data_IF_132724328248
#
_entry.id   IF_132724328248
#
_cell.length_a   1.000
_cell.length_b   1.000
_cell.length_c   1.000
_cell.angle_alpha   90.00
_cell.angle_beta   90.00
_cell.angle_gamma   90.00
#
_symmetry.space_group_name_H-M   'P 1'
#
loop_
_entity.id
_entity.type
_entity.pdbx_description
1 polymer ?
#
# COMPACT_ATOMS: atom_id res chain seq x y z
N UNK A 1 22.75 7.16 1.15
CA UNK A 1 23.22 5.95 1.15
C UNK A 1 24.46 5.21 1.83
N UNK A 2 25.63 4.52 2.26
CA UNK A 2 26.63 4.51 2.51
C UNK A 2 27.65 5.05 1.18
N UNK A 3 29.01 5.42 1.17
CA UNK A 3 29.75 6.02 0.07
C UNK A 3 30.88 5.10 -0.06
N UNK A 4 31.85 4.93 -0.86
CA UNK A 4 32.80 4.21 -0.57
C UNK A 4 33.96 5.73 -0.61
N UNK A 5 33.58 7.17 -0.70
CA UNK A 5 34.42 8.06 -0.25
C UNK A 5 34.10 8.67 0.90
N UNK A 6 33.39 8.19 1.67
CA UNK A 6 33.49 8.20 3.16
C UNK A 6 34.69 7.63 3.84
N UNK A 7 35.28 9.05 5.04
CA UNK A 7 36.38 8.85 5.51
C UNK A 7 36.23 7.77 6.51
N UNK A 8 36.93 6.05 6.17
CA UNK A 8 36.97 5.17 7.48
C UNK A 8 37.12 5.31 8.29
N UNK A 9 37.89 6.20 8.87
CA UNK A 9 38.58 6.60 10.31
C UNK A 9 37.37 7.22 10.82
N UNK A 10 36.68 7.97 10.74
CA UNK A 10 35.21 8.57 11.11
C UNK A 10 34.03 7.42 11.38
N UNK A 11 34.22 6.66 10.18
CA UNK A 11 32.93 5.50 10.20
C UNK A 11 33.24 4.51 11.38
N UNK A 12 34.90 4.24 11.88
CA UNK A 12 35.23 3.08 12.64
C UNK A 12 34.69 3.97 14.12
N UNK A 13 35.45 5.08 14.22
CA UNK A 13 34.95 5.51 15.56
C UNK A 13 33.69 6.46 15.86
N UNK A 14 32.67 5.75 15.13
CA UNK A 14 31.10 6.35 14.99
C UNK A 14 30.04 5.16 15.57
N UNK A 15 29.22 5.66 16.12
CA UNK A 15 27.84 4.29 16.18
C UNK A 15 27.27 4.21 14.96
N UNK A 16 27.21 2.96 14.52
CA UNK A 16 26.18 2.76 13.10
C UNK A 16 24.70 2.51 13.55
N UNK A 17 24.03 3.40 13.22
CA UNK A 17 22.73 2.79 13.20
C UNK A 17 22.34 2.52 11.64
N UNK A 18 21.66 1.54 11.21
CA UNK A 18 21.52 1.25 10.21
C UNK A 18 19.47 0.87 10.24
N UNK A 19 18.46 1.80 9.49
CA UNK A 19 17.32 2.37 9.67
C UNK A 19 17.06 1.41 8.06
N UNK A 20 16.50 0.24 8.13
CA UNK A 20 16.08 -0.47 7.31
C UNK A 20 14.43 -0.37 7.15
N UNK A 21 13.94 -0.27 5.86
CA UNK A 21 12.46 -0.42 5.89
C UNK A 21 12.13 -1.20 6.24
N UNK A 22 10.59 -1.68 6.73
CA UNK A 22 10.16 -2.48 7.55
C UNK A 22 9.87 -3.74 6.15
N UNK A 23 10.40 -4.71 6.69
CA UNK A 23 10.14 -6.32 5.38
C UNK A 23 8.95 -7.11 5.53
N UNK A 24 8.48 -7.52 4.77
CA UNK A 24 7.00 -8.19 4.53
C UNK A 24 5.97 -7.21 4.56
N UNK A 25 4.75 -7.50 4.06
CA UNK A 25 3.54 -7.03 3.68
C UNK A 25 2.50 -6.45 4.96
N UNK A 26 3.03 -7.60 5.80
CA UNK A 26 2.69 -7.70 7.39
C UNK A 26 2.90 -6.19 7.76
N UNK A 27 4.28 -6.00 7.97
CA UNK A 27 4.74 -4.79 8.74
C UNK A 27 4.74 -3.64 8.00
N UNK A 28 4.81 -3.52 6.64
CA UNK A 28 4.35 -2.16 5.64
C UNK A 28 2.99 -1.81 5.60
N UNK A 29 2.03 -3.03 6.38
CA UNK A 29 0.56 -2.45 6.26
C UNK A 29 0.67 -2.10 7.69
N UNK A 30 1.18 -2.57 9.24
CA UNK A 30 1.34 -2.25 10.10
C UNK A 30 2.09 -0.47 10.29
N UNK A 31 2.85 0.01 9.65
CA UNK A 31 3.85 0.96 9.48
C UNK A 31 2.68 1.98 8.77
N UNK A 32 1.92 1.78 7.92
CA UNK A 32 0.62 2.68 7.47
C UNK A 32 -0.32 2.95 8.31
N UNK A 33 -0.76 2.00 8.58
CA UNK A 33 -1.96 2.04 10.20
C UNK A 33 -1.32 2.69 11.44
N UNK A 34 -0.30 2.44 11.83
CA UNK A 34 0.45 3.20 12.91
C UNK A 34 0.72 4.33 12.44
N UNK A 35 0.56 4.72 11.61
CA UNK A 35 0.46 6.35 10.84
C UNK A 35 -1.02 6.91 11.09
N UNK A 36 -1.92 6.13 11.37
CA UNK A 36 -3.95 7.02 11.35
C UNK A 36 -3.83 6.84 12.87
N UNK A 37 -4.60 7.85 12.75
CA UNK A 37 -5.67 7.96 14.01
C UNK A 37 -7.03 7.47 13.76
N UNK A 38 -7.75 7.48 15.34
CA UNK A 38 -9.34 7.08 14.85
C UNK A 38 -9.88 7.82 14.64
N UNK A 39 -9.64 9.49 14.38
CA UNK A 39 -10.60 10.26 13.92
C UNK A 39 -10.46 10.48 12.83
N UNK A 40 -9.29 10.30 11.62
CA UNK A 40 -9.22 10.02 10.29
C UNK A 40 -9.57 8.96 9.82
N UNK A 41 -9.85 7.63 10.60
CA UNK A 41 -10.68 6.59 10.16
C UNK A 41 -12.28 6.79 10.20
N UNK A 42 -12.24 7.26 11.18
CA UNK A 42 -13.80 7.40 11.26
C UNK A 42 -14.47 8.79 11.08
N UNK A 43 -13.83 9.95 10.27
CA UNK A 43 -13.79 10.91 9.91
C UNK A 43 -14.41 11.02 8.51
N UNK A 44 -15.37 10.49 7.99
CA UNK A 44 -16.05 10.23 6.04
C UNK A 44 -17.44 10.33 6.05
N UNK A 45 -17.48 11.19 4.95
CA UNK A 45 -19.52 11.04 4.95
C UNK A 45 -20.05 9.92 4.34
N UNK A 46 -18.44 8.85 3.80
CA UNK A 46 -18.64 7.05 3.42
C UNK A 46 -17.98 6.41 3.96
N UNK A 47 -18.42 6.33 5.83
CA UNK A 47 -17.46 5.60 5.90
C UNK A 47 -16.98 3.88 5.87
N UNK A 48 -18.12 3.50 5.27
CA UNK A 48 -17.36 1.81 4.69
C UNK A 48 -17.04 1.58 3.67
N UNK A 49 -17.50 2.51 2.92
CA UNK A 49 -16.41 2.71 1.71
C UNK A 49 -14.93 3.46 1.53
N UNK A 50 -14.69 4.50 2.23
CA UNK A 50 -13.71 4.95 3.02
C UNK A 50 -12.61 4.01 3.47
N UNK A 51 -13.36 3.11 4.54
CA UNK A 51 -12.29 1.94 5.49
C UNK A 51 -11.81 1.44 4.73
N UNK A 52 -12.70 0.50 3.62
CA UNK A 52 -12.51 -0.73 2.88
C UNK A 52 -11.27 -0.23 2.02
N UNK A 53 -12.01 1.06 1.19
CA UNK A 53 -11.15 1.31 0.03
C UNK A 53 -9.47 1.78 0.85
N UNK A 54 -9.75 2.32 2.05
CA UNK A 54 -8.07 2.62 2.52
C UNK A 54 -7.25 1.28 2.82
N UNK A 55 -7.85 0.67 3.17
CA UNK A 55 -7.11 -0.59 3.83
C UNK A 55 -6.89 -1.43 2.37
N UNK A 56 -7.16 -1.34 1.36
CA UNK A 56 -7.04 -2.38 0.33
C UNK A 56 -5.88 -1.13 -0.36
N UNK A 57 -6.19 0.24 -0.62
CA UNK A 57 -4.88 0.81 -0.59
C UNK A 57 -3.33 1.04 -0.28
N UNK A 58 -3.85 0.53 1.52
CA UNK A 58 -2.39 0.67 2.13
C UNK A 58 -2.02 -0.76 1.53
N UNK A 59 -3.00 -2.13 1.49
CA UNK A 59 -2.49 -3.40 0.98
C UNK A 59 -1.44 -3.47 -0.31
N UNK A 60 -2.34 -2.70 -1.16
CA UNK A 60 -1.88 -2.14 -2.37
C UNK A 60 -0.03 -1.91 -2.32
N UNK A 61 -0.24 -0.85 -1.62
CA UNK A 61 1.12 -0.01 -1.74
C UNK A 61 2.34 -0.94 -0.88
N UNK A 62 1.60 -1.98 0.24
CA UNK A 62 2.78 -2.45 0.59
C UNK A 62 2.91 -4.04 -0.12
N UNK A 63 1.80 -4.68 -0.87
CA UNK A 63 2.40 -4.94 -1.64
C UNK A 63 3.17 -4.74 -3.13
N UNK A 64 3.32 -3.25 -3.82
CA UNK A 64 4.06 -3.09 -4.33
C UNK A 64 5.55 -3.24 -3.96
N UNK A 65 5.55 -2.32 -2.32
CA UNK A 65 7.23 -2.74 -1.81
C UNK A 65 7.87 -4.18 -2.14
N UNK A 66 6.67 -5.03 -1.70
CA UNK A 66 7.14 -6.85 -1.56
C UNK A 66 7.88 -7.05 -3.12
N UNK A 67 7.16 -7.02 -3.89
CA UNK A 67 7.43 -7.62 -5.59
C UNK A 67 8.27 -7.15 -5.82
N UNK A 68 9.33 -5.48 -5.36
CA UNK A 68 10.81 -5.23 -5.80
C UNK A 68 11.40 -6.17 -5.16
N UNK A 69 11.08 -6.94 -4.57
CA UNK A 69 12.45 -8.08 -3.82
C UNK A 69 12.69 -9.48 -4.43
N UNK A 70 11.48 -9.09 -5.60
CA UNK A 70 11.98 -10.45 -6.39
C UNK A 70 12.51 -10.13 -7.61
N UNK A 71 13.02 -8.83 -8.29
CA UNK A 71 13.43 -8.62 -9.17
C UNK A 71 12.61 -8.20 -10.30
N UNK A 72 13.43 -9.16 -11.10
CA UNK A 72 12.30 -8.98 -12.77
C UNK A 72 11.38 -10.05 -12.57
N UNK A 73 11.38 -11.08 -11.86
CA UNK A 73 9.69 -12.01 -11.60
C UNK A 73 8.50 -10.73 -10.40
N UNK A 74 9.68 -9.50 -10.03
CA UNK A 74 8.31 -8.70 -9.37
C UNK A 74 8.08 -8.14 -10.65
N UNK A 75 9.55 -7.17 -11.08
CA UNK A 75 9.34 -5.54 -11.58
C UNK A 75 10.09 -5.80 -13.29
N UNK A 76 10.44 -5.37 -14.00
CA UNK A 76 11.47 -5.64 -15.17
C UNK A 76 12.69 -4.87 -14.34
N UNK A 77 11.94 -3.02 -14.43
CA UNK A 77 12.95 -2.34 -13.83
C UNK A 77 12.76 -2.10 -12.32
N UNK A 78 13.79 -1.48 -11.41
CA UNK A 78 13.43 -1.72 -10.18
C UNK A 78 13.18 -0.10 -9.37
N UNK A 79 12.03 0.31 -9.84
CA UNK A 79 11.29 1.33 -9.33
C UNK A 79 11.12 1.32 -7.99
N UNK A 80 11.26 2.56 -7.29
CA UNK A 80 11.05 3.13 -6.19
C UNK A 80 9.58 3.65 -6.04
N UNK A 81 9.02 3.08 -4.97
CA UNK A 81 7.43 3.35 -4.69
C UNK A 81 7.88 3.49 -2.90
N UNK A 82 7.14 5.13 -3.20
CA UNK A 82 7.45 6.13 -1.75
C UNK A 82 6.69 6.50 -1.09
N UNK A 83 6.68 6.71 0.26
CA UNK A 83 5.73 7.28 1.19
C UNK A 83 4.31 8.33 0.23
N UNK A 84 5.59 9.76 -0.21
CA UNK A 84 4.65 10.52 -1.00
C UNK A 84 3.41 9.67 -1.68
N UNK A 85 3.88 8.86 -2.51
CA UNK A 85 3.05 8.20 -3.73
C UNK A 85 1.64 7.51 -2.67
N UNK A 86 1.19 7.13 -1.44
CA UNK A 86 0.84 6.71 -0.90
C UNK A 86 -0.39 7.77 -0.24
N UNK A 87 0.73 8.95 0.32
CA UNK A 87 -0.29 9.65 0.69
C UNK A 87 -1.15 10.35 -0.19
N UNK A 88 -0.21 10.85 -1.34
CA UNK A 88 -0.85 12.08 -2.78
C UNK A 88 -2.49 10.78 -2.96
N UNK A 89 -2.42 9.18 -2.96
CA UNK A 89 -3.20 8.64 -3.56
C UNK A 89 -4.21 8.44 -2.18
N UNK A 90 -3.98 8.37 -0.83
CA UNK A 90 -5.07 8.73 0.17
C UNK A 90 -5.99 9.93 0.35
N UNK A 91 -4.82 10.87 -0.19
CA UNK A 91 -5.61 12.28 0.00
C UNK A 91 -6.65 12.47 -1.00
N UNK A 92 -6.31 11.97 -2.47
CA UNK A 92 -6.81 11.51 -3.59
C UNK A 92 -8.48 10.67 -3.35
N UNK A 93 -8.06 9.47 -2.67
CA UNK A 93 -9.10 8.17 -2.32
C UNK A 93 -10.17 9.33 -1.39
N UNK A 94 -9.92 9.78 -0.52
CA UNK A 94 -11.02 10.75 0.65
C UNK A 94 -11.58 11.76 -0.32
N UNK A 95 -10.93 12.52 -0.97
CA UNK A 95 -11.66 13.67 -1.96
C UNK A 95 -12.63 12.93 -2.49
N UNK A 96 -12.07 12.02 -3.40
CA UNK A 96 -13.04 11.41 -4.67
C UNK A 96 -14.50 10.50 -3.94
N UNK A 97 -14.21 9.46 -2.49
CA UNK A 97 -15.02 9.01 -2.17
C UNK A 97 -16.62 9.70 -1.58
N UNK A 98 -15.77 11.26 -0.93
CA UNK A 98 -16.30 11.69 -0.46
C UNK A 98 -17.80 13.17 -1.19
N UNK A 99 -16.59 13.11 -2.44
CA UNK A 99 -17.06 14.42 -2.86
C UNK A 99 -18.23 14.22 -4.12
N UNK A 100 -18.45 12.72 -4.67
CA UNK A 100 -19.00 12.43 -5.54
C UNK A 100 -20.14 11.48 -4.90
N UNK A 101 -21.90 11.23 -5.29
CA UNK A 101 -22.72 10.22 -4.96
C UNK A 101 -21.92 8.82 -5.34
N UNK A 102 -21.56 8.49 -6.70
CA UNK A 102 -21.21 7.31 -7.42
C UNK A 102 -19.83 7.49 -7.17
N UNK A 103 -19.12 6.24 -6.50
CA UNK A 103 -17.10 6.21 -6.46
C UNK A 103 -16.64 6.33 -8.25
N UNK A 104 -16.09 7.39 -8.28
CA UNK A 104 -16.02 7.02 -9.87
C UNK A 104 -14.50 6.30 -9.65
N UNK A 105 -14.67 4.75 -10.22
CA UNK A 105 -14.00 4.06 -10.26
C UNK A 105 -12.58 4.17 -11.31
N UNK A 106 -12.85 4.09 -12.28
CA UNK A 106 -12.13 4.74 -13.04
C UNK A 106 -11.05 5.91 -12.95
N UNK A 107 -11.37 7.06 -12.57
CA UNK A 107 -10.86 8.16 -12.08
C UNK A 107 -9.82 7.76 -11.20
N UNK A 108 -10.37 7.08 -9.89
CA UNK A 108 -9.28 6.40 -9.04
C UNK A 108 -8.22 5.33 -9.58
N UNK A 109 -8.28 4.57 -10.31
CA UNK A 109 -7.66 3.89 -10.84
C UNK A 109 -6.51 4.57 -11.56
N UNK A 110 -7.03 4.99 -12.49
CA UNK A 110 -5.82 6.50 -13.78
C UNK A 110 -5.05 6.95 -12.49
N UNK A 111 -5.81 7.34 -11.61
CA UNK A 111 -4.64 8.41 -10.30
C UNK A 111 -3.79 7.63 -9.57
N UNK A 112 -4.18 6.47 -9.36
CA UNK A 112 -2.69 5.25 -8.56
C UNK A 112 -1.66 4.81 -9.44
N UNK A 113 -2.79 4.17 -10.62
CA UNK A 113 -1.97 2.55 -11.15
C UNK A 113 -1.16 4.00 -12.35
N UNK A 114 -1.62 5.21 -12.95
CA UNK A 114 -1.04 5.85 -14.16
C UNK A 114 -0.34 7.21 -13.84
N UNK A 115 -0.81 7.70 -12.44
CA UNK A 115 -0.12 9.26 -11.69
C UNK A 115 0.53 8.82 -10.78
N UNK A 116 0.05 8.64 -9.87
CA UNK A 116 0.85 8.82 -8.37
C UNK A 116 1.93 7.45 -8.48
N UNK A 117 1.74 5.94 -9.07
CA UNK A 117 2.63 4.49 -9.37
C UNK A 117 3.44 5.08 -10.50
N UNK A 118 2.48 5.21 -11.44
CA UNK A 118 2.55 4.61 -12.87
C UNK A 118 3.33 5.89 -13.55
N UNK A 119 3.52 7.02 -12.67
CA UNK A 119 4.23 8.26 -13.55
C UNK A 119 6.25 7.82 -13.24
N UNK A 120 6.40 7.07 -13.21
CA UNK A 120 7.80 6.55 -12.86
C UNK A 120 8.14 5.46 -13.83
N UNK A 121 6.81 4.60 -13.88
CA UNK A 121 7.02 3.18 -14.74
C UNK A 121 7.47 3.63 -16.28
N UNK A 122 8.22 2.85 -16.55
CA UNK A 122 8.60 3.16 -17.89
C UNK A 122 8.70 2.22 -19.11
N UNK A 123 8.56 0.90 -18.53
CA UNK A 123 8.18 -0.50 -19.06
C UNK A 123 7.04 -0.70 -19.70
N UNK A 124 6.69 -1.23 -20.59
CA UNK A 124 5.08 -1.30 -20.88
C UNK A 124 4.46 -2.57 -20.38
N UNK A 125 5.26 -3.69 -19.82
CA UNK A 125 4.84 -4.82 -19.32
C UNK A 125 4.54 -4.31 -17.63
N UNK A 126 5.42 -3.56 -17.10
CA UNK A 126 5.32 -3.05 -15.72
C UNK A 126 4.39 -2.28 -15.73
N UNK A 127 4.17 -1.61 -16.72
CA UNK A 127 2.72 -0.43 -17.15
C UNK A 127 1.52 -1.69 -16.65
N UNK A 128 1.59 -2.34 -17.58
CA UNK A 128 0.38 -3.59 -18.13
C UNK A 128 0.27 -3.84 -16.48
N UNK A 129 1.26 -4.29 -15.05
CA UNK A 129 1.22 -5.24 -14.24
C UNK A 129 0.90 -4.42 -13.36
N UNK A 130 0.82 -3.09 -13.22
CA UNK A 130 0.33 -2.09 -12.22
C UNK A 130 -1.42 -1.48 -12.43
N UNK A 131 -1.51 -1.56 -13.62
CA UNK A 131 -2.78 -1.74 -13.70
C UNK A 131 -3.72 -2.71 -13.58
N UNK A 132 -3.38 -3.63 -13.40
CA UNK A 132 -3.60 -5.47 -13.81
C UNK A 132 -3.95 -5.39 -12.13
N UNK A 133 -2.99 -4.82 -11.08
CA UNK A 133 -2.56 -4.83 -9.95
C UNK A 133 -3.78 -4.15 -9.24
N UNK A 134 -4.00 -2.90 -9.44
CA UNK A 134 -5.05 -1.82 -9.16
C UNK A 134 -6.29 -1.82 -9.74
N UNK A 135 -6.63 -2.93 -10.52
CA UNK A 135 -8.23 -3.10 -10.69
C UNK A 135 -8.59 -4.01 -9.76
N UNK A 136 -7.65 -5.18 -9.00
CA UNK A 136 -8.05 -5.72 -7.90
C UNK A 136 -8.50 -5.24 -6.81
N UNK A 137 -8.02 -4.56 -6.57
CA UNK A 137 -8.55 -3.47 -5.45
C UNK A 137 -9.48 -2.03 -5.48
N UNK A 138 -9.53 -1.79 -6.90
CA UNK A 138 -10.33 -0.47 -7.02
C UNK A 138 -11.52 -0.80 -8.16
N UNK A 139 -11.96 -1.76 -7.64
CA UNK A 139 -13.70 -2.76 -7.79
C UNK A 139 -14.86 -2.90 -6.77
N UNK A 140 -16.36 -2.14 -7.38
CA UNK A 140 -17.31 -2.58 -6.86
C UNK A 140 -17.59 -3.39 -5.60
N UNK A 141 -16.65 -4.52 -6.04
CA UNK A 141 -16.55 -5.89 -5.23
C UNK A 141 -15.79 -5.48 -3.77
N UNK A 142 -14.98 -4.72 -3.81
CA UNK A 142 -14.16 -4.19 -2.57
C UNK A 142 -15.22 -3.90 -1.14
N UNK A 143 -16.15 -3.39 -1.80
CA UNK A 143 -17.47 -3.06 -0.53
C UNK A 143 -18.00 -4.17 -0.39
N UNK A 144 -18.34 -5.38 -0.98
CA UNK A 144 -18.82 -6.55 -0.02
C UNK A 144 -18.15 -7.33 1.00
N UNK A 145 -18.98 -7.77 1.96
CA UNK A 145 -18.30 -8.17 3.38
C UNK A 145 -17.52 -9.60 2.87
N UNK A 146 -16.68 -9.65 3.33
CA UNK A 146 -15.75 -11.01 3.30
C UNK A 146 -14.58 -10.97 1.71
N UNK A 147 -14.72 -9.52 1.46
CA UNK A 147 -14.07 -9.94 -0.13
C UNK A 147 -12.26 -9.96 0.54
N UNK A 148 -11.93 -10.86 -0.58
CA UNK A 148 -10.66 -11.33 -0.40
C UNK A 148 -9.54 -10.85 -1.60
N UNK A 149 -8.42 -10.18 -0.78
CA UNK A 149 -7.44 -8.79 -1.60
C UNK A 149 -6.38 -10.24 -2.15
N UNK A 150 -6.71 -11.18 -1.35
CA UNK A 150 -5.76 -12.35 -2.07
C UNK A 150 -6.45 -13.77 -2.04
N UNK A 151 -6.64 -14.02 -3.16
CA UNK A 151 -7.61 -15.77 -3.37
C UNK A 151 -6.61 -16.76 -2.81
N UNK A 152 -5.10 -16.47 -2.62
CA UNK A 152 -4.20 -17.83 -1.94
C UNK A 152 -4.03 -17.64 -0.76
N UNK A 153 -3.81 -16.42 -0.47
CA UNK A 153 -4.01 -16.46 1.21
C UNK A 153 -4.82 -15.90 1.94
N UNK A 154 -5.90 -15.97 1.23
CA UNK A 154 -7.45 -15.64 2.31
C UNK A 154 -6.88 -14.29 3.08
N UNK A 155 -6.56 -13.17 2.61
CA UNK A 155 -6.49 -12.28 3.11
C UNK A 155 -8.27 -11.21 2.93
N UNK A 156 -8.90 -11.45 3.63
CA UNK A 156 -10.04 -10.73 3.96
C UNK A 156 -9.99 -8.88 4.19
N UNK A 157 -10.63 -8.19 3.83
CA UNK A 157 -10.81 -6.46 4.21
C UNK A 157 -11.35 -6.56 5.01
N UNK A 158 -11.16 -6.17 6.33
CA UNK A 158 -11.40 -6.40 7.66
C UNK A 158 -12.58 -5.22 7.87
N UNK A 159 -13.82 -5.89 8.44
CA UNK A 159 -15.19 -5.42 8.33
C UNK A 159 -14.67 -3.74 8.80
N UNK A 160 -15.60 -3.09 7.86
CA UNK A 160 -15.34 -0.99 8.39
C UNK A 160 -16.22 -1.00 9.70
N UNK A 161 -16.89 -1.92 10.64
CA UNK A 161 -17.12 -1.50 11.78
C UNK A 161 -15.57 -1.41 12.70
N UNK A 162 -14.88 -2.45 12.41
CA UNK A 162 -13.45 -2.12 13.03
C UNK A 162 -12.67 -0.87 13.60
N UNK A 163 -12.56 -0.59 14.78
CA UNK A 163 -11.78 0.71 15.44
C UNK A 163 -10.39 0.68 14.69
N UNK A 164 -9.62 1.54 15.10
CA UNK A 164 -8.23 1.46 14.82
C UNK A 164 -7.14 0.35 15.07
N UNK A 165 -7.86 -0.41 16.68
CA UNK A 165 -6.49 -1.07 16.89
C UNK A 165 -7.73 -2.39 16.78
N UNK A 166 -8.11 -2.28 16.26
CA UNK A 166 -8.95 -3.53 15.84
C UNK A 166 -8.97 -4.39 13.96
N UNK A 167 -8.21 -3.23 13.40
CA UNK A 167 -7.22 -2.71 12.45
C UNK A 167 -6.00 -3.59 13.20
N UNK A 168 -5.24 -2.79 13.81
CA UNK A 168 -3.87 -2.99 14.18
C UNK A 168 -3.38 -4.29 14.81
N UNK A 169 -4.38 -4.92 15.47
CA UNK A 169 -4.55 -6.52 15.63
C UNK A 169 -4.33 -7.45 14.72
N UNK A 170 -5.95 -7.22 13.97
CA UNK A 170 -5.98 -7.99 12.32
C UNK A 170 -4.67 -7.85 11.51
N UNK A 171 -3.91 -6.91 11.88
CA UNK A 171 -2.85 -6.56 10.78
C UNK A 171 -1.67 -7.62 11.49
N UNK A 172 -1.77 -7.48 12.65
CA UNK A 172 -0.62 -8.19 13.48
C UNK A 172 -1.13 -9.84 13.53
N UNK A 173 -1.93 -10.34 13.35
CA UNK A 173 -2.54 -11.68 13.18
C UNK A 173 -2.16 -12.34 11.79
N UNK A 174 -1.82 -11.24 10.91
CA UNK A 174 -1.18 -11.49 9.56
C UNK A 174 -0.43 -12.94 9.46
N UNK A 175 0.02 -13.62 8.46
CA UNK A 175 1.07 -14.45 8.29
C UNK A 175 2.91 -13.53 8.47
N UNK A 176 3.33 -14.24 9.18
CA UNK A 176 4.80 -13.47 8.55
C UNK A 176 5.69 -14.01 7.85
N UNK A 177 5.15 -15.53 7.33
CA UNK A 177 5.62 -15.33 5.72
C UNK A 177 4.76 -15.75 4.59
N UNK A 178 5.20 -15.29 4.22
CA UNK A 178 3.90 -14.89 2.65
C UNK A 178 4.02 -15.75 1.64
N UNK A 179 3.63 -16.34 0.55
CA UNK A 179 3.61 -17.45 -0.12
C UNK A 179 3.91 -15.89 -1.57
N UNK A 180 4.52 -16.92 -2.43
CA UNK A 180 5.56 -15.25 -3.65
C UNK A 180 3.63 -15.55 -4.74
N UNK A 181 2.80 -16.24 -4.30
CA UNK A 181 2.20 -16.58 -5.47
C UNK A 181 1.31 -15.16 -5.74
#
# INVERSE_FOLDING_TARGET
MPSPQFPESVLLNSVKVTNEPPRGLRQNLLRSYLGFDESFLEDHPKPTAWKNMLFALCFFHAMLLERRKFGPLGWNVPYEFSQSDMQISIQQLRHFVGAFDQIPWKTLKYLAAETNYGGRITDPWDRRLINYLIDDIYSPEILEEGFCLSASEGIEVPPATFTLEEYLDFIREMPTEESPE
#
